data_IF_099668380274
#
_entry.id   IF_099668380274
#
_cell.length_a   1.000
_cell.length_b   1.000
_cell.length_c   1.000
_cell.angle_alpha   90.00
_cell.angle_beta   90.00
_cell.angle_gamma   90.00
#
_symmetry.space_group_name_H-M   'P 1'
#
loop_
_entity.id
_entity.type
_entity.pdbx_description
1 polymer ?
#
# COMPACT_ATOMS: atom_id res chain seq x y z
N UNK A 1 -19.48 8.78 7.66
CA UNK A 1 -18.06 7.97 7.48
C UNK A 1 -17.94 6.43 8.25
N UNK A 2 -18.35 5.20 7.93
CA UNK A 2 -17.80 4.11 8.89
C UNK A 2 -16.36 3.93 9.38
N UNK A 3 -16.44 4.19 10.34
CA UNK A 3 -15.10 3.62 10.85
C UNK A 3 -14.47 2.26 10.16
N UNK A 4 -13.19 1.53 10.12
CA UNK A 4 -13.07 0.78 9.28
C UNK A 4 -13.01 0.30 7.74
N UNK A 5 -13.51 1.32 7.49
CA UNK A 5 -14.29 1.01 5.71
C UNK A 5 -12.87 1.65 4.91
N UNK A 6 -12.49 0.39 4.03
CA UNK A 6 -11.61 0.31 3.04
C UNK A 6 -11.64 1.67 2.13
N UNK A 7 -10.25 2.22 2.14
CA UNK A 7 -10.18 3.40 1.30
C UNK A 7 -9.19 3.63 0.26
N UNK A 8 -10.10 3.92 -1.02
CA UNK A 8 -9.53 3.72 -2.37
C UNK A 8 -8.48 5.20 -2.58
N UNK A 9 -7.04 4.55 -2.61
CA UNK A 9 -5.45 4.98 -2.48
C UNK A 9 -5.34 4.38 -3.92
N UNK A 10 -4.40 5.35 -4.45
CA UNK A 10 -3.48 4.92 -5.34
C UNK A 10 -1.43 4.60 -5.09
N UNK A 11 -1.27 3.71 -5.63
CA UNK A 11 0.26 3.59 -5.39
C UNK A 11 1.27 3.29 -6.45
N UNK A 12 2.51 3.51 -6.25
CA UNK A 12 3.69 3.11 -7.16
C UNK A 12 4.63 2.92 -6.79
N UNK A 13 5.55 1.97 -7.47
CA UNK A 13 7.27 2.29 -6.61
C UNK A 13 7.75 3.07 -6.27
N UNK A 14 8.35 3.64 -4.74
CA UNK A 14 8.97 4.75 -4.99
C UNK A 14 10.35 5.33 -5.67
N UNK A 15 10.13 6.20 -6.32
CA UNK A 15 11.73 6.56 -7.23
C UNK A 15 12.60 6.90 -6.66
N UNK A 16 13.79 5.75 -7.07
CA UNK A 16 15.16 5.85 -6.40
C UNK A 16 15.97 6.78 -7.63
N UNK A 17 15.50 7.02 -8.61
CA UNK A 17 16.15 7.49 -9.60
C UNK A 17 15.11 8.50 -10.41
N UNK A 18 15.41 9.77 -10.22
CA UNK A 18 14.48 10.57 -11.01
C UNK A 18 15.07 10.95 -12.23
N UNK A 19 15.54 10.29 -12.71
CA UNK A 19 15.70 10.04 -14.59
C UNK A 19 15.01 8.38 -15.30
N UNK A 20 14.36 7.95 -14.41
CA UNK A 20 13.67 6.56 -14.98
C UNK A 20 12.21 7.18 -15.03
N UNK A 21 11.70 7.52 -16.35
CA UNK A 21 10.60 8.58 -16.25
C UNK A 21 9.42 7.73 -16.69
N UNK A 22 9.77 6.65 -17.28
CA UNK A 22 8.53 5.39 -17.61
C UNK A 22 7.90 4.00 -16.92
N UNK A 23 8.35 4.13 -15.48
CA UNK A 23 8.18 2.98 -15.09
C UNK A 23 7.15 2.73 -13.72
N UNK A 24 6.60 3.90 -13.68
CA UNK A 24 6.17 4.22 -12.75
C UNK A 24 4.59 5.29 -12.43
N UNK A 25 3.72 4.46 -13.23
CA UNK A 25 2.22 4.50 -13.13
C UNK A 25 2.10 4.58 -11.90
N UNK A 26 0.81 5.57 -11.26
CA UNK A 26 -0.02 5.00 -10.24
C UNK A 26 -1.24 3.96 -10.72
N UNK A 27 -0.86 3.00 -9.57
CA UNK A 27 -1.96 1.75 -9.98
C UNK A 27 -2.85 1.57 -8.31
N UNK A 28 -3.94 1.22 -8.96
CA UNK A 28 -4.85 1.01 -7.89
C UNK A 28 -4.74 0.12 -6.93
N UNK A 29 -5.07 0.73 -5.80
CA UNK A 29 -4.71 0.00 -4.38
C UNK A 29 -6.32 0.20 -2.98
N UNK A 30 -6.23 -0.44 -2.09
CA UNK A 30 -7.04 0.27 -1.31
C UNK A 30 -6.06 -0.06 0.10
N UNK A 31 -6.01 1.18 0.77
CA UNK A 31 -6.09 0.96 2.49
C UNK A 31 -6.84 1.21 3.37
N UNK A 32 -7.33 -0.12 3.91
CA UNK A 32 -7.39 -0.99 5.04
C UNK A 32 -6.90 -0.16 6.59
N UNK A 33 -8.16 0.43 7.05
CA UNK A 33 -7.71 1.47 7.93
C UNK A 33 -7.47 0.59 9.24
N UNK A 34 -6.52 1.00 10.42
CA UNK A 34 -6.29 0.46 11.31
C UNK A 34 -7.73 0.47 12.42
N UNK A 35 -8.33 -0.86 13.24
CA UNK A 35 -8.81 -0.91 14.28
C UNK A 35 -8.27 -0.97 15.09
N UNK A 36 -7.68 -0.13 16.20
CA UNK A 36 -7.19 -0.24 17.44
C UNK A 36 -7.89 -0.87 18.29
N UNK A 37 -9.38 -0.72 18.72
CA UNK A 37 -10.18 -1.77 19.57
C UNK A 37 -10.12 -3.22 19.32
N UNK A 38 -9.52 -3.77 18.18
CA UNK A 38 -9.16 -5.01 17.90
C UNK A 38 -7.91 -5.16 17.34
N UNK A 39 -6.76 -4.35 17.60
CA UNK A 39 -5.42 -4.30 17.54
C UNK A 39 -5.07 -5.07 16.12
N UNK A 40 -5.60 -4.34 15.28
CA UNK A 40 -5.77 -4.63 13.53
C UNK A 40 -4.75 -3.49 13.07
N UNK A 41 -3.60 -3.85 12.54
CA UNK A 41 -2.93 -2.78 12.15
C UNK A 41 -3.59 -2.31 10.44
N UNK A 42 -3.18 -1.12 10.66
CA UNK A 42 -3.61 -0.86 8.50
C UNK A 42 -2.53 -1.89 8.05
N UNK A 43 -3.69 -1.99 6.78
CA UNK A 43 -2.88 -2.78 5.64
C UNK A 43 -3.13 -2.21 4.28
N UNK A 44 -2.34 -2.80 3.28
CA UNK A 44 -2.34 -2.45 1.84
C UNK A 44 -3.21 -3.51 0.77
N UNK A 45 -4.05 -3.58 0.54
CA UNK A 45 -4.36 -4.45 -0.27
C UNK A 45 -3.59 -4.07 -1.88
N UNK A 46 -3.19 -4.51 -2.35
CA UNK A 46 -2.50 -4.32 -4.04
C UNK A 46 -2.62 -5.68 -4.94
N UNK A 47 -2.32 -5.30 -6.13
CA UNK A 47 -2.45 -6.08 -7.69
C UNK A 47 -2.05 -7.09 -7.12
N UNK A 48 -1.91 -8.48 -7.42
CA UNK A 48 -0.84 -9.50 -7.63
C UNK A 48 0.34 -8.96 -8.11
N UNK A 49 1.33 -9.67 -7.12
CA UNK A 49 2.91 -9.36 -7.62
C UNK A 49 4.00 -8.00 -7.33
N UNK A 50 2.82 -7.57 -6.40
CA UNK A 50 3.42 -6.04 -5.83
C UNK A 50 3.82 -5.93 -4.43
N UNK A 51 3.62 -7.26 -3.95
CA UNK A 51 4.47 -7.44 -2.30
C UNK A 51 5.79 -7.76 -2.95
N UNK A 52 6.45 -7.09 -2.16
CA UNK A 52 7.69 -7.07 -2.07
C UNK A 52 8.44 -6.74 -0.55
N UNK A 53 8.73 -7.69 0.05
CA UNK A 53 9.47 -7.77 1.26
C UNK A 53 10.29 -6.15 1.46
N UNK A 54 10.26 -5.12 2.19
CA UNK A 54 11.19 -3.66 2.47
C UNK A 54 10.55 -3.07 1.01
N UNK A 55 9.91 -3.41 0.07
CA UNK A 55 9.54 -2.40 -1.14
C UNK A 55 8.97 -0.99 -0.83
N UNK A 56 9.73 -0.18 -0.71
CA UNK A 56 8.92 1.43 -0.41
C UNK A 56 8.11 2.01 -1.70
N UNK A 57 6.99 2.44 -1.45
CA UNK A 57 5.62 2.60 -2.45
C UNK A 57 5.53 4.20 -1.97
N UNK A 58 5.46 4.95 -2.93
CA UNK A 58 4.60 6.31 -2.99
C UNK A 58 3.36 5.98 -2.82
N UNK A 59 2.02 6.81 -1.59
CA UNK A 59 1.01 6.30 -1.52
C UNK A 59 0.08 7.29 -1.56
N UNK A 60 -0.64 8.03 -2.63
CA UNK A 60 -1.70 8.83 -2.65
C UNK A 60 -2.94 8.93 -2.19
N UNK A 61 -3.05 9.68 -1.36
CA UNK A 61 -4.52 9.95 -0.58
C UNK A 61 -4.43 11.42 -0.45
N UNK A 62 -5.23 11.81 0.29
CA UNK A 62 -5.50 13.25 0.45
C UNK A 62 -3.92 13.98 0.23
N UNK A 63 -3.47 13.10 0.91
CA UNK A 63 -2.23 13.67 0.97
C UNK A 63 -0.84 12.66 -0.02
N UNK A 64 0.31 12.92 0.25
CA UNK A 64 1.43 12.04 -0.48
C UNK A 64 1.85 11.59 0.67
N UNK A 65 2.38 9.83 0.71
CA UNK A 65 3.29 9.66 1.81
C UNK A 65 3.98 8.76 1.02
N UNK A 66 5.29 7.98 1.84
CA UNK A 66 6.07 7.14 1.40
C UNK A 66 6.03 6.07 2.50
N UNK A 67 5.62 4.76 1.97
CA UNK A 67 5.46 3.63 3.00
C UNK A 67 6.47 2.63 2.73
N UNK A 68 6.78 1.78 3.79
CA UNK A 68 7.54 0.34 2.94
C UNK A 68 6.82 -0.93 3.49
N UNK A 69 6.70 -1.76 2.84
CA UNK A 69 5.98 -3.23 2.57
C UNK A 69 6.63 -3.79 3.92
N UNK A 70 5.93 -4.43 4.60
CA UNK A 70 6.80 -5.10 5.97
C UNK A 70 6.61 -6.75 5.51
N UNK A 71 5.21 -7.30 5.84
CA UNK A 71 4.90 -8.61 5.70
C UNK A 71 3.72 -8.84 4.71
N UNK A 72 3.47 -9.90 3.97
CA UNK A 72 2.45 -10.48 3.70
C UNK A 72 1.73 -11.06 4.25
N UNK A 73 0.50 -10.64 4.52
CA UNK A 73 -0.98 -11.16 5.65
C UNK A 73 -1.61 -11.97 4.60
N UNK A 74 -1.74 -11.58 3.63
CA UNK A 74 -2.78 -12.70 2.35
C UNK A 74 -2.85 -12.71 1.11
N UNK A 75 -2.61 -13.79 0.10
CA UNK A 75 -2.96 -13.61 -1.30
C UNK A 75 -3.95 -14.30 -1.74
N UNK A 76 -4.70 -13.45 -2.50
CA UNK A 76 -6.12 -14.71 -3.27
C UNK A 76 -6.07 -14.16 -4.55
N UNK A 77 -6.77 -14.25 -5.38
CA UNK A 77 -6.46 -14.59 -7.32
C UNK A 77 -6.31 -13.63 -7.90
N UNK A 78 -6.26 -12.07 -7.13
CA UNK A 78 -6.26 -11.54 -7.78
C UNK A 78 -5.85 -10.15 -6.84
N UNK A 79 -5.17 -10.06 -5.51
CA UNK A 79 -4.81 -9.47 -4.36
C UNK A 79 -3.79 -9.91 -4.17
N UNK A 80 -2.79 -8.86 -3.06
CA UNK A 80 -1.85 -9.52 -2.25
C UNK A 80 -2.39 -8.38 -0.74
N UNK A 81 -1.95 -8.60 0.39
CA UNK A 81 -2.90 -7.95 1.50
C UNK A 81 -1.48 -7.64 2.32
N UNK A 82 -0.91 -6.93 2.81
CA UNK A 82 0.55 -6.81 3.37
C UNK A 82 0.51 -5.35 4.31
N UNK A 83 1.08 -5.42 5.61
CA UNK A 83 1.43 -4.42 6.26
C UNK A 83 2.45 -3.85 5.76
N UNK A 84 2.73 -2.27 6.27
CA UNK A 84 3.51 -1.30 5.99
C UNK A 84 3.76 -0.67 7.52
N UNK A 85 4.64 0.49 7.36
CA UNK A 85 5.03 1.13 8.01
C UNK A 85 5.56 2.70 6.99
N UNK A 86 5.32 3.86 7.95
CA UNK A 86 6.05 4.79 7.15
C UNK A 86 7.26 4.42 6.99
N UNK A 87 8.13 5.29 5.76
CA UNK A 87 9.23 4.79 5.05
C UNK A 87 10.03 5.90 5.73
#
# INVERSE_FOLDING_TARGET
MLPGAPQAVAVRVAETNPRVTNANKYERALLMPEDAARKIPATLVLLPTWYQANRVLDLYTNDNRTVKLQALLETGSNFERATFTAA
#
